data_IF_098459487476
#
_entry.id   IF_098459487476
#
_cell.length_a   1.000
_cell.length_b   1.000
_cell.length_c   1.000
_cell.angle_alpha   90.00
_cell.angle_beta   90.00
_cell.angle_gamma   90.00
#
_symmetry.space_group_name_H-M   'P 1'
#
loop_
_entity.id
_entity.type
_entity.pdbx_description
1 polymer ?
#
# COMPACT_ATOMS: atom_id res chain seq x y z
N UNK A 1 -1.96 -89.02 20.63
CA UNK A 1 -1.51 -87.93 20.02
C UNK A 1 -2.07 -86.90 19.08
N UNK A 2 -2.11 -85.89 20.22
CA UNK A 2 -2.70 -84.77 20.15
C UNK A 2 -1.88 -83.55 19.44
N UNK A 3 -2.49 -82.94 18.24
CA UNK A 3 -2.21 -82.21 16.84
C UNK A 3 -2.42 -80.65 17.71
N UNK A 4 -1.51 -79.57 18.24
CA UNK A 4 -1.64 -78.23 18.08
C UNK A 4 -1.31 -78.12 16.88
N UNK A 5 -2.64 -77.07 16.53
CA UNK A 5 -2.79 -75.73 15.59
C UNK A 5 -2.36 -75.03 16.21
N UNK A 6 -0.97 -74.06 15.62
CA UNK A 6 -0.86 -72.87 15.97
C UNK A 6 -1.13 -71.85 15.14
N UNK A 7 -1.77 -70.93 15.68
CA UNK A 7 -2.66 -69.77 15.27
C UNK A 7 -1.41 -68.58 15.15
N UNK A 8 -1.24 -68.28 13.71
CA UNK A 8 -0.04 -66.83 13.50
C UNK A 8 -1.51 -65.84 13.92
N UNK A 9 -0.98 -64.73 14.41
CA UNK A 9 -1.48 -63.63 14.98
C UNK A 9 -0.52 -62.50 14.18
N UNK A 10 -1.43 -62.24 13.21
CA UNK A 10 -0.95 -61.24 12.24
C UNK A 10 -1.20 -59.63 12.15
N UNK A 11 0.05 -58.91 12.83
CA UNK A 11 -0.11 -57.33 13.67
C UNK A 11 0.35 -57.00 12.05
N UNK A 12 -1.14 -56.33 11.91
CA UNK A 12 -1.69 -55.38 10.57
C UNK A 12 -0.97 -54.26 11.26
N UNK A 13 0.50 -53.54 10.96
CA UNK A 13 1.45 -52.12 11.39
C UNK A 13 0.68 -51.21 10.06
N UNK A 14 -0.84 -50.50 10.91
CA UNK A 14 -1.25 -49.61 10.02
C UNK A 14 -0.43 -48.53 10.30
N UNK A 15 0.50 -48.13 8.63
CA UNK A 15 1.36 -47.18 8.73
C UNK A 15 0.96 -45.07 8.48
N UNK A 16 0.15 -44.77 9.54
CA UNK A 16 -0.14 -43.73 9.17
C UNK A 16 0.71 -42.58 8.57
N UNK A 17 0.81 -42.74 7.43
CA UNK A 17 1.70 -41.46 6.35
C UNK A 17 1.01 -40.35 6.89
N UNK A 18 1.16 -39.42 7.95
CA UNK A 18 1.16 -38.33 8.30
C UNK A 18 1.34 -37.13 7.09
N UNK A 19 0.47 -36.81 5.87
CA UNK A 19 0.71 -36.04 5.18
C UNK A 19 1.12 -34.68 6.08
N UNK A 20 2.00 -34.72 6.29
CA UNK A 20 2.35 -32.71 6.65
C UNK A 20 2.42 -32.03 5.41
N UNK A 21 1.05 -31.39 5.16
CA UNK A 21 1.03 -30.68 4.25
C UNK A 21 1.91 -29.76 4.51
N UNK A 22 2.50 -29.32 3.38
CA UNK A 22 3.72 -28.32 3.57
C UNK A 22 2.88 -27.00 3.65
N UNK A 23 2.97 -26.51 4.74
CA UNK A 23 2.73 -24.69 4.58
C UNK A 23 3.34 -24.25 3.84
N UNK A 24 2.72 -23.62 2.49
CA UNK A 24 3.53 -23.07 1.59
C UNK A 24 4.53 -21.93 2.04
N UNK A 25 5.64 -21.74 1.68
CA UNK A 25 6.51 -20.10 2.33
C UNK A 25 6.44 -19.30 1.31
N UNK A 26 5.69 -18.20 1.87
CA UNK A 26 4.91 -16.95 0.90
C UNK A 26 6.61 -15.92 0.80
N UNK A 27 6.87 -15.08 0.13
CA UNK A 27 7.54 -13.61 0.50
C UNK A 27 6.96 -13.05 -0.17
N UNK A 28 6.67 -12.06 0.83
CA UNK A 28 5.89 -10.53 0.54
C UNK A 28 6.79 -9.30 0.49
N UNK A 29 7.06 -8.88 -0.44
CA UNK A 29 7.92 -7.39 -0.92
C UNK A 29 7.26 -6.41 -0.28
N UNK A 30 7.83 -5.61 0.58
CA UNK A 30 7.32 -4.30 1.60
C UNK A 30 8.52 -3.39 1.20
N UNK A 31 8.00 -1.59 0.93
CA UNK A 31 8.94 -1.10 1.03
C UNK A 31 9.88 -0.31 2.09
N UNK A 32 9.40 -0.56 3.30
CA UNK A 32 9.38 -0.25 4.40
C UNK A 32 10.38 1.18 4.88
N UNK A 33 9.57 2.45 3.89
CA UNK A 33 10.05 3.49 4.25
C UNK A 33 8.88 4.71 3.61
N UNK A 34 7.36 3.75 3.78
CA UNK A 34 6.69 4.53 3.23
C UNK A 34 5.07 4.66 4.85
N UNK A 35 5.66 5.41 5.97
CA UNK A 35 4.63 5.80 7.39
C UNK A 35 3.43 5.90 6.92
N UNK A 36 2.31 5.71 7.81
CA UNK A 36 1.95 4.65 8.50
C UNK A 36 1.81 3.36 7.61
N UNK A 37 1.95 3.04 6.30
CA UNK A 37 1.75 1.97 6.04
C UNK A 37 2.70 1.06 5.86
N UNK A 38 4.21 1.48 5.48
CA UNK A 38 5.32 0.18 6.07
C UNK A 38 6.53 1.51 6.37
N UNK A 39 7.13 0.50 7.36
CA UNK A 39 8.32 1.62 7.81
C UNK A 39 9.13 0.54 8.45
N UNK A 40 10.39 1.52 8.75
CA UNK A 40 11.30 0.48 10.04
C UNK A 40 11.04 1.18 11.37
N UNK A 41 11.41 0.37 12.61
CA UNK A 41 11.44 0.75 13.54
C UNK A 41 13.39 0.88 13.73
N UNK A 42 13.18 1.56 15.25
CA UNK A 42 14.97 1.67 15.37
C UNK A 42 15.79 1.14 15.21
N UNK A 43 15.43 -0.27 15.46
CA UNK A 43 16.11 -1.33 15.31
C UNK A 43 16.17 -2.10 13.99
N UNK A 44 15.61 -1.52 13.28
CA UNK A 44 15.64 -2.03 11.47
C UNK A 44 14.72 -2.87 11.13
N UNK A 45 13.56 -3.47 12.10
CA UNK A 45 12.67 -4.23 11.79
C UNK A 45 11.14 -3.77 11.13
N UNK A 46 10.62 -4.31 10.06
CA UNK A 46 9.60 -3.35 9.25
C UNK A 46 8.36 -3.94 10.06
N UNK A 47 7.33 -2.82 10.44
CA UNK A 47 6.34 -2.45 11.09
C UNK A 47 5.47 -1.95 10.20
N UNK A 48 4.36 -1.53 10.48
CA UNK A 48 3.00 -0.71 10.14
C UNK A 48 2.18 -1.81 9.63
N UNK A 49 1.05 -0.69 9.47
CA UNK A 49 -0.08 -0.90 8.75
C UNK A 49 -0.13 -2.63 8.10
N UNK A 50 0.30 -2.38 6.76
CA UNK A 50 0.42 -3.67 6.10
C UNK A 50 1.47 -5.32 6.72
N UNK A 51 2.67 -4.71 7.32
CA UNK A 51 3.10 -5.41 7.99
C UNK A 51 2.79 -6.37 9.23
N UNK A 52 1.78 -5.63 9.87
CA UNK A 52 0.62 -6.41 10.75
C UNK A 52 -0.52 -7.06 9.85
N UNK A 53 -0.89 -6.66 8.77
CA UNK A 53 -1.91 -6.92 8.03
C UNK A 53 -1.45 -8.31 7.16
N UNK A 54 -0.58 -8.50 6.47
CA UNK A 54 0.57 -9.37 6.03
C UNK A 54 0.54 -10.40 7.01
N UNK A 55 1.17 -10.40 7.81
CA UNK A 55 1.19 -11.71 9.35
C UNK A 55 -0.05 -12.17 9.23
N UNK A 56 -1.57 -11.21 9.55
CA UNK A 56 -2.79 -11.79 9.99
C UNK A 56 -2.92 -12.74 8.86
N UNK A 57 -3.01 -11.97 7.61
CA UNK A 57 -3.97 -12.66 6.51
C UNK A 57 -2.82 -13.80 6.21
N UNK A 58 -1.31 -14.23 6.60
CA UNK A 58 -0.84 -15.09 6.19
C UNK A 58 -1.26 -16.56 7.32
N UNK A 59 -1.74 -16.06 8.71
CA UNK A 59 -2.25 -17.05 9.82
C UNK A 59 -3.71 -17.27 8.90
N UNK A 60 -4.24 -16.53 8.57
CA UNK A 60 -5.76 -17.15 7.89
C UNK A 60 -5.49 -18.02 6.85
N UNK A 61 -4.20 -17.69 6.28
CA UNK A 61 -4.19 -18.72 5.17
C UNK A 61 -3.34 -20.20 5.29
N UNK A 62 -2.93 -20.30 6.75
CA UNK A 62 -2.34 -21.17 7.22
C UNK A 62 -0.92 -21.76 6.45
N UNK A 63 -0.32 -20.37 5.76
CA UNK A 63 1.02 -19.95 5.24
C UNK A 63 2.19 -19.63 6.20
N UNK A 64 3.38 -20.02 6.11
CA UNK A 64 4.67 -19.26 7.00
C UNK A 64 5.09 -17.88 5.70
N UNK A 65 4.85 -17.14 6.28
CA UNK A 65 5.66 -15.68 5.20
C UNK A 65 6.63 -15.28 6.00
N UNK A 66 7.33 -14.70 4.55
CA UNK A 66 8.46 -13.58 5.25
C UNK A 66 8.58 -12.40 4.37
N UNK A 67 8.41 -11.38 5.39
CA UNK A 67 8.20 -9.88 4.72
C UNK A 67 9.98 -9.57 4.34
N UNK A 68 10.24 -9.57 2.79
CA UNK A 68 11.05 -8.38 2.55
C UNK A 68 10.70 -7.52 2.22
N UNK A 69 12.26 -6.52 2.39
CA UNK A 69 12.62 -5.16 1.69
C UNK A 69 12.82 -4.98 0.13
N UNK A 70 12.21 -4.13 -0.32
CA UNK A 70 12.54 -3.57 -2.18
C UNK A 70 11.95 -2.51 -2.07
N UNK A 71 13.18 -1.66 -2.64
CA UNK A 71 13.34 0.14 -2.86
C UNK A 71 11.84 -0.14 -4.09
N UNK A 72 10.92 1.19 -3.79
CA UNK A 72 9.48 1.01 -4.52
C UNK A 72 9.61 0.90 -6.01
N UNK A 73 10.81 1.85 -6.77
CA UNK A 73 10.73 1.59 -8.16
C UNK A 73 11.10 0.07 -8.52
N UNK A 74 11.72 -0.34 -7.34
CA UNK A 74 11.78 -1.96 -8.17
C UNK A 74 10.78 -3.08 -8.20
N UNK A 75 9.67 -2.40 -6.96
CA UNK A 75 8.34 -3.43 -6.38
C UNK A 75 8.32 -4.59 -7.66
N UNK A 76 7.61 -3.65 -8.38
CA UNK A 76 6.68 -4.67 -9.82
C UNK A 76 7.49 -5.71 -10.52
N UNK A 77 8.78 -4.88 -10.99
CA UNK A 77 10.11 -5.87 -11.91
C UNK A 77 10.30 -6.92 -11.07
N UNK A 78 10.71 -6.63 -9.30
CA UNK A 78 11.03 -7.65 -8.64
C UNK A 78 9.84 -8.76 -8.50
N UNK A 79 8.99 -8.34 -8.30
CA UNK A 79 7.21 -9.34 -8.22
C UNK A 79 7.75 -10.65 -9.54
N UNK A 80 7.50 -9.72 -10.50
CA UNK A 80 8.50 -10.59 -12.05
C UNK A 80 9.19 -11.20 -12.10
N UNK A 81 10.15 -10.95 -11.62
CA UNK A 81 11.26 -11.83 -11.83
C UNK A 81 11.30 -12.62 -10.11
N UNK A 82 10.05 -12.88 -9.89
CA UNK A 82 10.40 -13.90 -8.89
C UNK A 82 11.04 -13.41 -7.36
N UNK A 83 11.62 -12.36 -7.12
CA UNK A 83 12.03 -12.12 -6.01
C UNK A 83 11.52 -12.45 -4.63
N UNK A 84 10.37 -12.19 -4.72
CA UNK A 84 8.92 -12.24 -3.79
C UNK A 84 7.94 -12.37 -4.82
N UNK A 85 6.63 -12.74 -4.00
CA UNK A 85 5.66 -13.59 -4.31
C UNK A 85 4.36 -12.91 -4.25
N UNK A 86 4.29 -11.69 -3.44
CA UNK A 86 3.39 -10.98 -3.25
C UNK A 86 3.87 -9.31 -3.33
N UNK A 87 3.39 -8.55 -3.09
CA UNK A 87 3.35 -6.82 -2.61
C UNK A 87 2.62 -6.40 -1.86
N UNK A 88 3.27 -6.18 -0.67
CA UNK A 88 2.14 -5.16 0.04
C UNK A 88 3.23 -3.57 0.64
N UNK A 89 3.02 -2.75 -0.28
CA UNK A 89 3.60 -1.48 -0.06
C UNK A 89 2.67 -0.23 -0.23
N UNK A 90 1.53 -0.03 0.01
CA UNK A 90 0.87 0.97 -0.33
C UNK A 90 0.36 1.34 -1.51
N UNK A 91 0.03 -0.17 -2.63
CA UNK A 91 -0.18 -0.15 -4.17
C UNK A 91 -1.33 -0.19 -4.19
N UNK A 92 -1.78 1.44 -4.91
CA UNK A 92 -2.98 1.49 -5.20
C UNK A 92 -3.20 0.56 -6.20
N UNK A 93 -4.88 0.17 -6.44
CA UNK A 93 -4.98 -0.80 -7.53
C UNK A 93 -5.56 -0.16 -8.72
N UNK A 94 -4.22 -0.13 -9.75
CA UNK A 94 -4.48 0.97 -11.00
C UNK A 94 -4.74 0.27 -12.69
N UNK A 95 -5.50 0.81 -13.15
CA UNK A 95 -5.43 -0.02 -14.57
C UNK A 95 -4.08 0.19 -15.58
N UNK A 96 -3.29 0.88 -14.96
CA UNK A 96 -1.88 0.91 -15.79
C UNK A 96 -1.19 -0.50 -15.07
N UNK A 97 -0.91 -0.73 -13.53
CA UNK A 97 -0.31 -1.44 -12.85
C UNK A 97 -1.10 -3.10 -13.46
N UNK A 98 -2.23 -2.94 -13.44
CA UNK A 98 -3.29 -4.27 -14.07
C UNK A 98 -2.84 -4.53 -15.60
N UNK A 99 -1.68 -3.94 -16.16
CA UNK A 99 -1.27 -4.58 -17.34
C UNK A 99 -0.27 -5.51 -17.17
N UNK A 100 0.43 -5.23 -16.13
CA UNK A 100 1.68 -5.98 -15.52
C UNK A 100 1.11 -7.22 -14.53
N UNK A 101 0.56 -6.77 -13.99
CA UNK A 101 0.63 -7.62 -12.40
C UNK A 101 -1.20 -8.07 -12.35
N UNK A 102 -1.59 -8.85 -11.47
CA UNK A 102 -2.68 -9.05 -11.10
C UNK A 102 -2.66 -8.11 -9.24
N UNK A 103 -4.02 -8.05 -8.90
CA UNK A 103 -4.36 -7.13 -7.85
C UNK A 103 -5.53 -8.26 -7.21
N UNK A 104 -5.23 -8.25 -5.85
CA UNK A 104 -6.27 -8.63 -5.07
C UNK A 104 -7.55 -8.16 -4.84
N UNK A 105 -8.56 -7.94 -4.69
CA UNK A 105 -9.61 -7.23 -3.81
C UNK A 105 -8.74 -5.87 -3.13
N UNK A 106 -9.37 -4.56 -2.93
CA UNK A 106 -9.01 -3.95 -2.17
C UNK A 106 -8.91 -4.21 -0.38
N UNK A 107 -8.11 -3.71 0.32
CA UNK A 107 -8.29 -4.12 1.86
C UNK A 107 -8.42 -2.69 2.52
N UNK A 108 -7.73 -1.81 1.65
CA UNK A 108 -7.86 -0.33 2.68
C UNK A 108 -8.13 0.76 1.37
N UNK A 109 -8.64 2.18 1.66
CA UNK A 109 -8.70 3.22 1.02
C UNK A 109 -7.85 3.86 1.49
N UNK A 110 -7.39 4.96 0.16
CA UNK A 110 -6.12 5.49 0.26
C UNK A 110 -6.77 6.69 -1.00
N UNK A 111 -6.44 8.38 -0.14
CA UNK A 111 -6.77 9.33 -0.89
C UNK A 111 -5.46 9.91 -0.26
N UNK A 112 -4.63 10.33 -1.86
CA UNK A 112 -3.93 11.36 -1.89
C UNK A 112 -4.55 12.90 -1.29
N UNK A 113 -3.28 13.53 -1.08
CA UNK A 113 -3.01 15.17 -0.63
C UNK A 113 -1.91 15.67 -1.27
N UNK A 114 -1.97 17.16 -1.16
CA UNK A 114 -1.06 18.09 -1.53
C UNK A 114 -1.18 18.71 0.21
N UNK A 115 0.36 18.27 0.28
CA UNK A 115 1.17 19.08 1.43
C UNK A 115 1.79 20.35 1.29
N UNK A 116 1.76 21.56 2.32
CA UNK A 116 2.89 22.49 2.60
C UNK A 116 3.05 22.92 3.74
N UNK A 117 4.20 23.72 4.02
CA UNK A 117 4.90 24.15 5.03
C UNK A 117 3.44 25.14 5.76
N UNK A 118 3.07 24.71 6.66
CA UNK A 118 2.42 25.90 7.92
C UNK A 118 2.86 27.36 7.63
N UNK A 119 2.08 28.48 7.40
CA UNK A 119 2.14 29.82 6.93
C UNK A 119 2.48 30.35 5.24
N UNK A 120 2.55 28.86 4.50
CA UNK A 120 2.63 28.94 2.90
C UNK A 120 1.88 29.79 2.07
N UNK A 121 1.76 30.30 1.68
CA UNK A 121 0.88 31.05 0.54
C UNK A 121 -0.17 30.00 0.14
N UNK A 122 0.02 29.13 -0.17
CA UNK A 122 -0.75 28.07 -0.43
C UNK A 122 -2.18 27.21 0.89
N UNK A 123 -1.58 27.56 2.00
CA UNK A 123 -2.54 26.57 3.20
C UNK A 123 -3.58 27.10 2.97
N UNK A 124 -4.95 26.40 3.01
CA UNK A 124 -5.95 26.65 3.46
C UNK A 124 -6.64 27.11 2.06
N UNK A 125 -6.13 26.45 1.12
CA UNK A 125 -7.03 26.94 -0.28
C UNK A 125 -8.22 26.62 -0.49
N UNK A 126 -9.08 27.18 -0.66
CA UNK A 126 -10.43 27.22 -0.51
C UNK A 126 -10.90 26.34 -1.90
N UNK A 127 -11.34 24.82 -1.90
CA UNK A 127 -11.76 23.81 -3.25
C UNK A 127 -12.30 23.35 -2.34
N UNK A 128 -13.04 22.78 -3.40
CA UNK A 128 -13.97 21.13 -2.99
C UNK A 128 -12.88 20.17 -1.63
N UNK A 129 -13.71 19.67 -0.72
CA UNK A 129 -12.60 19.34 0.44
C UNK A 129 -12.20 17.62 -0.54
N UNK A 130 -12.98 17.35 -1.58
CA UNK A 130 -12.55 15.62 -2.52
C UNK A 130 -12.65 16.10 -3.96
N UNK A 131 -12.12 15.59 -4.96
CA UNK A 131 -12.29 15.30 -6.34
C UNK A 131 -12.12 13.93 -6.79
N UNK A 132 -13.02 12.94 -7.23
CA UNK A 132 -13.14 12.05 -7.83
C UNK A 132 -12.43 11.99 -9.02
N UNK A 133 -11.07 11.70 -9.55
CA UNK A 133 -10.45 11.91 -10.90
C UNK A 133 -11.29 10.82 -12.09
N UNK A 134 -12.24 9.78 -11.77
CA UNK A 134 -12.49 9.38 -12.54
C UNK A 134 -13.58 9.86 -13.49
N UNK A 135 -14.16 10.96 -13.44
CA UNK A 135 -15.51 11.68 -13.84
C UNK A 135 -14.98 13.25 -13.55
N UNK A 136 -14.51 13.48 -13.93
CA UNK A 136 -14.48 15.17 -14.02
C UNK A 136 -15.67 16.14 -14.24
N UNK A 137 -15.89 16.74 -13.39
CA UNK A 137 -17.48 17.42 -13.34
C UNK A 137 -16.77 19.42 -13.67
N UNK A 138 -17.98 20.23 -13.94
CA UNK A 138 -17.52 21.43 -13.52
C UNK A 138 -16.94 22.23 -12.00
N UNK A 139 -17.65 21.65 -10.97
CA UNK A 139 -17.11 22.11 -9.72
C UNK A 139 -15.55 21.63 -9.91
N UNK A 140 -15.07 20.39 -10.01
CA UNK A 140 -13.85 19.67 -9.71
C UNK A 140 -13.15 20.30 -10.71
N UNK A 141 -13.48 20.24 -11.87
CA UNK A 141 -12.41 21.37 -12.49
C UNK A 141 -12.27 22.60 -12.50
N UNK A 142 -13.29 23.78 -11.43
CA UNK A 142 -12.54 24.91 -10.93
C UNK A 142 -11.98 24.52 -9.63
N UNK A 143 -11.72 23.46 -8.84
CA UNK A 143 -11.10 23.26 -8.26
C UNK A 143 -9.63 23.25 -8.24
N UNK A 144 -9.58 21.95 -10.02
CA UNK A 144 -8.30 22.19 -10.49
C UNK A 144 -7.80 23.27 -10.94
N UNK A 145 -8.37 24.41 -11.47
CA UNK A 145 -8.47 25.72 -11.99
C UNK A 145 -7.72 26.81 -10.59
N UNK A 146 -8.46 26.36 -9.63
CA UNK A 146 -7.72 27.04 -8.28
C UNK A 146 -6.42 26.39 -8.09
N UNK A 147 -6.22 24.93 -8.36
CA UNK A 147 -4.53 24.69 -7.86
C UNK A 147 -3.87 24.90 -9.10
N UNK A 148 -4.35 24.94 -10.46
CA UNK A 148 -3.23 25.39 -11.33
C UNK A 148 -3.17 26.77 -11.32
N UNK A 149 -3.50 27.83 -10.71
CA UNK A 149 -3.46 29.01 -10.27
C UNK A 149 -2.51 29.05 -8.78
N UNK A 150 -2.78 28.61 -7.98
CA UNK A 150 -2.21 28.35 -6.79
C UNK A 150 -0.21 27.80 -7.05
N UNK A 151 -0.10 26.79 -7.86
CA UNK A 151 1.20 26.18 -7.90
C UNK A 151 1.35 26.64 -9.08
N UNK A 152 1.53 27.38 -10.04
CA UNK A 152 2.05 27.96 -11.44
C UNK A 152 3.32 27.98 -10.90
N UNK A 153 4.38 27.31 -11.70
CA UNK A 153 5.65 27.29 -11.82
C UNK A 153 6.40 26.97 -10.58
N UNK A 154 5.38 26.53 -8.96
CA UNK A 154 6.29 25.92 -7.89
C UNK A 154 6.70 24.60 -8.20
N UNK A 155 7.40 24.25 -7.26
CA UNK A 155 8.05 22.47 -7.44
C UNK A 155 7.80 22.14 -6.23
N UNK A 156 6.80 20.52 -6.84
CA UNK A 156 6.18 19.90 -6.30
C UNK A 156 6.78 18.09 -5.78
N UNK A 157 7.32 18.41 -4.80
CA UNK A 157 8.10 16.58 -4.18
C UNK A 157 7.20 15.64 -4.91
N UNK A 158 7.80 14.85 -5.31
CA UNK A 158 7.08 13.27 -5.28
C UNK A 158 7.71 12.51 -5.21
N UNK A 159 7.42 11.36 -4.70
CA UNK A 159 8.38 9.75 -4.70
C UNK A 159 8.04 9.34 -6.04
N UNK A 160 9.29 9.07 -6.83
CA UNK A 160 9.18 8.82 -8.38
C UNK A 160 8.78 6.91 -8.08
N UNK A 161 8.06 6.88 -9.81
CA UNK A 161 7.44 5.75 -10.52
C UNK A 161 6.32 5.77 -9.02
N UNK A 162 5.28 6.48 -9.05
CA UNK A 162 4.19 6.74 -8.37
C UNK A 162 2.92 7.33 -8.95
N UNK A 163 2.06 6.91 -8.58
CA UNK A 163 0.41 7.50 -9.39
C UNK A 163 0.66 9.38 -9.15
N UNK A 164 1.26 9.83 -7.91
CA UNK A 164 0.85 10.86 -7.46
C UNK A 164 2.40 11.71 -8.48
N UNK A 165 3.32 10.93 -9.09
CA UNK A 165 4.39 11.71 -10.09
C UNK A 165 3.33 11.45 -10.99
N UNK A 166 2.61 10.35 -11.95
CA UNK A 166 1.84 10.17 -12.65
C UNK A 166 0.58 11.51 -13.05
N UNK A 167 0.10 12.06 -11.96
CA UNK A 167 -0.61 12.64 -11.75
C UNK A 167 -0.58 14.14 -12.28
N UNK A 168 0.52 14.36 -11.79
CA UNK A 168 1.50 15.62 -11.86
C UNK A 168 2.02 16.05 -12.89
N UNK A 169 2.34 14.63 -13.94
CA UNK A 169 2.91 14.83 -15.10
C UNK A 169 2.02 15.21 -16.00
N UNK A 170 0.52 14.45 -15.74
CA UNK A 170 -0.33 14.72 -16.47
C UNK A 170 -0.85 15.62 -17.17
N UNK A 171 -0.55 17.00 -16.58
CA UNK A 171 -0.93 18.51 -16.66
C UNK A 171 -2.31 18.58 -16.07
N UNK A 172 -2.90 17.97 -15.53
CA UNK A 172 -4.18 17.85 -15.57
C UNK A 172 -4.04 19.68 -14.15
N UNK A 173 -3.23 19.63 -13.28
CA UNK A 173 -2.72 20.93 -12.95
C UNK A 173 -1.82 21.98 -12.97
N UNK A 174 -1.76 21.90 -14.50
CA UNK A 174 -1.16 22.95 -15.16
C UNK A 174 -0.07 22.43 -15.27
N UNK A 175 1.15 23.59 -15.87
CA UNK A 175 2.14 23.48 -15.49
C UNK A 175 3.56 23.60 -14.38
N UNK A 176 3.58 22.60 -13.54
CA UNK A 176 4.42 22.58 -12.18
C UNK A 176 5.94 22.04 -12.44
N UNK A 177 6.28 22.38 -11.61
CA UNK A 177 8.08 21.32 -12.17
C UNK A 177 7.78 20.77 -10.86
N UNK A 178 8.13 19.46 -11.18
CA UNK A 178 8.03 18.09 -10.17
C UNK A 178 9.51 18.01 -10.37
N UNK A 179 10.04 17.30 -9.12
CA UNK A 179 10.73 16.97 -8.54
C UNK A 179 10.78 15.56 -7.69
N UNK A 180 11.65 15.16 -8.13
CA UNK A 180 11.15 13.14 -7.95
C UNK A 180 11.98 12.50 -6.76
N UNK A 181 11.72 12.11 -5.98
CA UNK A 181 12.96 11.63 -4.46
C UNK A 181 12.62 9.79 -4.71
N UNK A 182 13.91 9.34 -4.35
CA UNK A 182 13.44 7.80 -3.73
C UNK A 182 12.60 7.61 -2.92
N UNK A 183 12.55 8.19 -1.85
CA UNK A 183 11.45 7.70 -0.48
C UNK A 183 10.19 9.10 -0.50
N UNK A 184 9.36 8.72 0.29
CA UNK A 184 8.30 9.88 0.92
C UNK A 184 9.38 10.85 1.95
N UNK A 185 10.57 10.35 2.83
CA UNK A 185 10.80 10.80 3.15
C UNK A 185 11.69 11.37 2.97
N UNK A 186 12.73 11.13 1.73
CA UNK A 186 13.26 12.52 1.46
C UNK A 186 12.43 13.68 0.57
N UNK A 187 10.83 13.12 0.00
CA UNK A 187 10.24 14.80 0.07
C UNK A 187 9.42 15.20 1.09
N UNK A 188 9.43 14.52 2.10
CA UNK A 188 9.61 15.16 3.47
C UNK A 188 10.30 16.26 4.16
N UNK A 189 11.63 15.73 4.01
CA UNK A 189 12.87 16.39 4.23
C UNK A 189 12.83 18.11 3.54
N UNK A 190 13.13 17.74 2.31
CA UNK A 190 12.65 18.57 1.40
C UNK A 190 11.62 19.66 1.51
N UNK A 191 10.38 19.02 1.66
CA UNK A 191 9.17 20.21 2.11
C UNK A 191 9.43 21.21 3.54
N UNK A 192 10.25 20.49 4.50
CA UNK A 192 10.37 21.12 5.61
C UNK A 192 11.95 21.75 5.33
N UNK A 193 12.82 21.87 4.51
CA UNK A 193 14.13 22.78 4.52
C UNK A 193 13.66 23.58 3.38
N UNK A 194 12.13 23.92 2.79
CA UNK A 194 12.02 24.61 1.95
C UNK A 194 12.52 24.69 0.54
N UNK A 195 13.52 23.54 0.22
CA UNK A 195 13.72 23.09 -1.12
C UNK A 195 12.81 22.84 -1.95
N UNK A 196 11.28 22.57 -1.92
CA UNK A 196 10.14 22.85 -2.36
C UNK A 196 8.97 23.30 -1.92
N UNK A 197 7.67 23.72 -2.97
CA UNK A 197 7.09 24.71 -2.44
C UNK A 197 5.80 23.91 -2.00
N UNK A 198 5.82 22.53 -2.45
CA UNK A 198 4.34 21.68 -2.03
C UNK A 198 5.21 20.37 -2.45
N UNK A 199 4.46 18.84 -1.75
CA UNK A 199 4.61 17.83 -1.68
C UNK A 199 3.09 17.24 -2.51
N UNK A 200 3.33 16.25 -3.15
CA UNK A 200 1.39 15.01 -2.92
C UNK A 200 1.91 13.68 -2.95
N UNK A 201 1.34 13.07 -2.07
CA UNK A 201 0.97 11.72 -1.54
C UNK A 201 -0.06 11.49 -0.69
N UNK A 202 0.06 10.30 -0.20
CA UNK A 202 -0.63 9.49 0.06
C UNK A 202 -1.19 11.02 1.47
N UNK A 203 -2.73 11.51 2.01
CA UNK A 203 -2.35 12.19 3.11
C UNK A 203 -2.19 11.57 4.16
N UNK A 204 -2.31 10.66 4.70
CA UNK A 204 -1.95 9.71 5.71
C UNK A 204 -0.43 9.62 6.20
N UNK A 205 0.41 9.54 5.01
CA UNK A 205 2.09 9.76 4.99
C UNK A 205 2.45 11.43 5.12
N UNK A 206 1.89 12.16 5.22
CA UNK A 206 1.87 13.66 6.00
C UNK A 206 1.66 14.06 7.11
N UNK A 207 0.32 13.23 7.47
CA UNK A 207 -0.56 13.36 9.12
C UNK A 207 0.54 13.02 10.11
N UNK A 208 0.74 11.67 9.57
CA UNK A 208 1.53 10.67 10.55
C UNK A 208 2.85 11.23 10.78
N UNK A 209 3.48 11.94 9.46
CA UNK A 209 5.08 12.41 9.55
C UNK A 209 4.84 13.84 10.31
N UNK A 210 4.01 14.88 10.24
CA UNK A 210 3.68 15.80 10.96
C UNK A 210 3.56 15.73 12.49
N UNK A 211 3.25 14.24 12.26
CA UNK A 211 2.36 13.83 14.06
C UNK A 211 3.66 14.10 15.13
N UNK A 212 5.04 12.61 14.56
CA UNK A 212 5.54 12.18 14.81
C UNK A 212 6.96 13.27 15.07
N UNK A 213 6.89 13.93 13.27
CA UNK A 213 8.38 14.92 13.43
C UNK A 213 8.21 16.22 14.78
N UNK A 214 6.80 16.80 14.92
CA UNK A 214 6.10 17.83 15.25
C UNK A 214 6.56 19.35 14.33
N UNK A 215 7.06 18.41 12.73
CA UNK A 215 6.59 19.45 12.04
C UNK A 215 5.95 20.35 11.51
N UNK A 216 5.56 21.45 11.04
CA UNK A 216 4.51 22.17 10.39
C UNK A 216 3.90 22.10 9.18
N UNK A 217 3.99 20.50 9.01
CA UNK A 217 3.40 20.12 7.31
C UNK A 217 1.88 19.95 7.89
N UNK A 218 0.93 20.89 6.51
CA UNK A 218 -0.01 20.64 6.55
C UNK A 218 -0.83 20.26 5.11
N UNK A 219 -2.05 19.44 5.13
CA UNK A 219 -2.24 19.36 4.15
C UNK A 219 -3.04 20.50 3.39
N UNK A 220 -3.29 20.74 2.25
CA UNK A 220 -4.04 21.76 1.32
C UNK A 220 -4.77 21.41 -0.04
N UNK A 221 -5.71 22.16 -0.42
CA UNK A 221 -6.70 21.45 -1.43
C UNK A 221 -7.44 20.63 -1.15
N UNK A 222 -8.11 19.87 -2.51
CA UNK A 222 -8.93 18.51 -1.69
C UNK A 222 -8.13 17.11 -1.72
N UNK A 223 -8.48 16.48 -1.25
CA UNK A 223 -8.07 15.04 -1.61
C UNK A 223 -8.82 14.72 -2.66
N UNK A 224 -7.69 13.11 -3.44
CA UNK A 224 -7.81 13.00 -4.73
C UNK A 224 -7.74 11.66 -4.51
N UNK A 225 -9.07 10.87 -5.61
CA UNK A 225 -8.93 9.56 -5.44
C UNK A 225 -9.81 9.22 -7.18
N UNK A 226 -9.76 8.23 -7.44
CA UNK A 226 -10.20 7.54 -8.40
C UNK A 226 -9.26 7.77 -9.97
N UNK A 227 -9.81 7.62 -10.72
CA UNK A 227 -8.87 7.61 -12.26
C UNK A 227 -7.65 7.13 -12.15
N UNK A 228 -6.10 8.02 -12.31
CA UNK A 228 -5.05 7.46 -12.44
C UNK A 228 -4.71 7.20 -10.56
N UNK A 229 -5.54 7.46 -9.60
CA UNK A 229 -5.11 7.30 -8.51
C UNK A 229 -6.10 5.76 -7.74
N UNK A 230 -6.65 5.17 -9.00
CA UNK A 230 -7.01 4.24 -8.81
C UNK A 230 -8.22 3.91 -7.93
N UNK A 231 -8.36 2.63 -7.11
CA UNK A 231 -9.34 1.84 -6.46
C UNK A 231 -9.27 1.11 -5.40
N UNK A 232 -8.25 2.05 -4.33
CA UNK A 232 -8.17 1.33 -2.67
C UNK A 232 -6.97 0.44 -3.35
N UNK A 233 -5.92 -0.49 -1.97
CA UNK A 233 -4.82 -0.77 -2.20
C UNK A 233 -5.12 -1.90 -2.00
N UNK A 234 -4.42 -2.94 -2.62
CA UNK A 234 -4.29 -4.28 -3.11
C UNK A 234 -2.91 -5.00 -2.74
N UNK A 235 -3.07 -6.22 -2.37
CA UNK A 235 -2.02 -7.08 -2.77
C UNK A 235 -1.48 -7.37 -4.05
N UNK A 236 -0.45 -6.66 -4.39
CA UNK A 236 0.00 -7.39 -5.82
C UNK A 236 0.64 -8.65 -6.37
N UNK A 237 -0.11 -9.46 -7.43
CA UNK A 237 0.20 -10.62 -7.59
C UNK A 237 0.82 -10.87 -8.91
N UNK A 238 1.55 -11.70 -9.18
CA UNK A 238 2.11 -12.21 -10.70
C UNK A 238 1.11 -12.67 -11.91
N UNK A 239 0.94 -12.05 -12.63
CA UNK A 239 -0.72 -12.97 -13.44
C UNK A 239 -0.57 -14.25 -13.50
N UNK A 240 0.19 -15.15 -13.67
CA UNK A 240 0.20 -16.45 -13.61
C UNK A 240 -0.58 -17.57 -12.34
N UNK A 241 0.26 -16.27 -10.69
CA UNK A 241 -0.25 -16.73 -9.54
C UNK A 241 -1.80 -17.10 -9.00
N UNK A 242 -2.51 -17.03 -9.81
CA UNK A 242 -3.92 -17.29 -10.03
C UNK A 242 -4.41 -18.07 -8.25
N UNK A 243 -4.29 -19.02 -7.89
CA UNK A 243 -4.00 -19.64 -6.39
C UNK A 243 -3.72 -18.82 -5.64
N UNK A 244 -2.69 -18.21 -5.43
CA UNK A 244 -2.15 -17.69 -4.51
C UNK A 244 -3.24 -16.19 -4.81
N UNK A 245 -3.42 -15.71 -5.79
CA UNK A 245 -4.89 -14.21 -5.77
C UNK A 245 -5.93 -15.06 -5.22
N UNK A 246 -6.14 -16.06 -5.52
CA UNK A 246 -7.52 -16.50 -4.73
C UNK A 246 -6.99 -16.38 -2.97
N UNK A 247 -6.20 -17.29 -2.81
CA UNK A 247 -5.74 -17.03 -1.43
C UNK A 247 -5.91 -16.34 -0.55
N UNK A 248 -5.43 -15.03 -0.93
CA UNK A 248 -5.48 -13.52 -0.71
C UNK A 248 -6.95 -12.94 -0.20
N UNK A 249 -7.31 -13.04 -1.43
CA UNK A 249 -8.76 -12.67 -1.94
C UNK A 249 -9.61 -13.26 -0.40
N UNK A 250 -9.83 -14.46 -0.60
CA UNK A 250 -10.41 -15.66 0.61
C UNK A 250 -9.61 -14.99 1.82
N UNK A 251 -8.70 -14.97 2.52
CA UNK A 251 -8.14 -14.22 3.42
C UNK A 251 -8.19 -12.58 3.95
N UNK A 252 -8.58 -12.00 3.12
CA UNK A 252 -8.89 -10.44 3.11
C UNK A 252 -10.62 -10.77 3.62
N UNK A 253 -11.22 -10.98 2.56
CA UNK A 253 -12.93 -11.41 3.33
C UNK A 253 -12.83 -11.60 4.47
N UNK A 254 -12.12 -12.60 4.90
CA UNK A 254 -12.01 -13.18 6.37
C UNK A 254 -11.18 -12.55 7.59
N UNK A 255 -10.60 -11.77 7.36
CA UNK A 255 -10.02 -10.53 8.02
C UNK A 255 -10.98 -9.62 7.67
N UNK A 256 -11.54 -8.82 6.95
CA UNK A 256 -12.32 -7.80 6.98
C UNK A 256 -13.69 -8.20 7.80
N UNK A 257 -14.03 -9.44 7.63
CA UNK A 257 -15.61 -9.88 8.59
C UNK A 257 -15.26 -10.39 9.52
N UNK A 258 -14.34 -10.65 10.38
CA UNK A 258 -13.70 -10.80 11.66
C UNK A 258 -13.30 -9.07 12.10
N UNK A 259 -13.34 -7.81 11.53
CA UNK A 259 -12.64 -6.70 11.63
C UNK A 259 -11.75 -6.43 12.20
N UNK A 260 -10.64 -7.44 12.08
CA UNK A 260 -8.77 -7.56 11.39
C UNK A 260 -8.48 -6.12 11.02
N UNK A 261 -9.17 -5.89 9.68
CA UNK A 261 -8.49 -4.59 8.81
C UNK A 261 -9.02 -3.31 9.28
N UNK A 262 -10.07 -3.01 9.75
CA UNK A 262 -10.71 -2.30 10.61
C UNK A 262 -9.94 -1.81 11.68
N UNK A 263 -9.39 -2.68 12.81
CA UNK A 263 -8.93 -2.59 13.88
C UNK A 263 -7.52 -2.42 13.69
N UNK A 264 -6.63 -2.64 12.22
CA UNK A 264 -5.23 -2.39 12.05
C UNK A 264 -5.32 -1.21 11.56
N UNK A 265 -6.56 -0.69 10.96
CA UNK A 265 -6.06 0.75 10.08
C UNK A 265 -6.55 1.91 11.52
N UNK A 266 -7.52 1.74 12.51
CA UNK A 266 -7.56 2.11 13.30
C UNK A 266 -6.11 2.40 14.15
N UNK A 267 -5.11 1.55 14.28
CA UNK A 267 -4.12 1.47 15.09
C UNK A 267 -3.49 2.25 14.39
N UNK A 268 -3.20 2.11 13.24
CA UNK A 268 -2.02 2.46 12.17
C UNK A 268 -2.32 4.55 11.80
N UNK A 269 -3.49 4.49 11.12
CA UNK A 269 -3.92 5.90 10.85
C UNK A 269 -5.07 6.57 11.82
N UNK A 270 -5.39 6.14 12.83
CA UNK A 270 -6.15 6.66 13.60
C UNK A 270 -7.46 6.66 13.31
N UNK A 271 -7.81 6.07 12.18
CA UNK A 271 -9.08 5.76 11.64
C UNK A 271 -9.53 4.63 10.60
N UNK A 272 -10.74 4.43 10.40
CA UNK A 272 -11.13 3.52 9.87
C UNK A 272 -11.26 3.50 8.05
N UNK A 273 -9.92 3.10 7.25
CA UNK A 273 -9.44 2.45 6.10
C UNK A 273 -10.42 1.79 5.39
N UNK A 274 -10.76 0.77 6.30
CA UNK A 274 -10.58 -0.53 5.39
C UNK A 274 -11.98 -0.49 4.39
N UNK A 275 -12.22 -1.33 2.98
CA UNK A 275 -12.52 -1.37 2.56
C UNK A 275 -13.56 -2.83 2.03
#
# INVERSE_FOLDING_TARGET
MLKMKKFGLGLLISLFLSLTANAGSIKIGTEGAYPPWNSKDASGNLIGFEVDLAKELCKIMDHSCTIVEQDWDGMIPALVSRKFDAIMAGMSITAERKKTINFSQGYADEVASLAVMKGSKNEGLKTLPAINLSSIDAEEQKTLDVLTKAFKGKTIGVQTATIHQNFLESGLMGTVKVRTYKTQDEVNLDLEAGRIDAALAAAVAFTDYAEKSGKAVVLTGPTFAGGDFGNGVGVGIRKGDQKLLNDFNRAIDKARDDGIISKLAIKHFGFDASM
#
